data_IF_466628796643
#
_entry.id   IF_466628796643
#
_cell.length_a   1.000
_cell.length_b   1.000
_cell.length_c   1.000
_cell.angle_alpha   90.00
_cell.angle_beta   90.00
_cell.angle_gamma   90.00
#
_symmetry.space_group_name_H-M   'P 1'
#
loop_
_entity.id
_entity.type
_entity.pdbx_description
1 polymer ?
#
# COMPACT_ATOMS: atom_id res chain seq x y z
N UNK A 1 14.53 22.03 0.60
CA UNK A 1 14.28 21.37 -1.09
C UNK A 1 14.47 20.00 -0.92
N UNK A 2 14.01 18.83 -1.07
CA UNK A 2 14.34 17.36 -1.03
C UNK A 2 15.22 17.02 -2.65
N UNK A 3 16.47 16.59 -2.58
CA UNK A 3 17.23 16.55 -3.46
C UNK A 3 16.47 15.76 -4.69
N UNK A 4 15.16 14.64 -4.40
CA UNK A 4 13.95 14.72 -5.63
C UNK A 4 13.42 16.10 -6.46
N UNK A 5 13.10 16.58 -5.46
CA UNK A 5 12.35 17.67 -6.32
C UNK A 5 13.38 18.42 -6.97
N UNK A 6 14.53 18.67 -6.22
CA UNK A 6 15.83 18.76 -7.41
C UNK A 6 16.09 18.49 -8.37
N UNK A 7 16.01 17.12 -8.60
CA UNK A 7 16.14 16.71 -9.71
C UNK A 7 15.05 16.78 -10.98
N UNK A 8 13.94 16.56 -10.23
CA UNK A 8 12.10 16.81 -10.66
C UNK A 8 12.42 17.98 -11.58
N UNK A 9 12.44 19.03 -10.95
CA UNK A 9 12.47 20.59 -10.96
C UNK A 9 13.67 20.83 -12.21
N UNK A 10 14.86 20.59 -12.24
CA UNK A 10 15.85 20.74 -13.15
C UNK A 10 15.19 20.01 -14.81
N UNK A 11 15.13 18.88 -14.75
CA UNK A 11 14.23 18.47 -16.01
C UNK A 11 12.72 19.20 -16.05
N UNK A 12 12.08 19.90 -15.33
CA UNK A 12 10.89 21.00 -15.80
C UNK A 12 9.97 20.10 -15.00
N UNK A 13 9.87 19.15 -14.43
CA UNK A 13 8.59 18.38 -13.22
C UNK A 13 8.42 19.02 -12.46
N UNK A 14 7.77 20.01 -12.26
CA UNK A 14 7.34 21.07 -11.00
C UNK A 14 6.04 20.44 -10.55
N UNK A 15 5.11 20.13 -10.66
CA UNK A 15 3.93 20.11 -10.55
C UNK A 15 2.87 18.81 -11.31
N UNK A 16 1.43 18.18 -11.00
CA UNK A 16 0.72 16.89 -11.33
C UNK A 16 0.08 17.63 -12.64
N UNK A 17 0.69 18.30 -13.49
CA UNK A 17 -0.25 18.46 -15.09
C UNK A 17 0.51 17.89 -15.80
N UNK A 18 -0.62 16.85 -15.85
CA UNK A 18 -0.28 15.65 -16.78
C UNK A 18 0.13 16.16 -18.28
N UNK A 19 -0.76 16.69 -18.96
CA UNK A 19 -0.51 17.34 -20.45
C UNK A 19 0.79 17.67 -20.45
N UNK A 20 1.25 19.11 -19.60
CA UNK A 20 2.53 19.33 -19.52
C UNK A 20 3.57 18.72 -19.26
N UNK A 21 3.42 17.62 -18.52
CA UNK A 21 4.26 16.66 -18.22
C UNK A 21 4.61 15.36 -19.12
N UNK A 22 3.61 15.16 -20.38
CA UNK A 22 3.57 14.37 -21.30
C UNK A 22 4.73 15.26 -22.40
N UNK A 23 4.01 16.49 -22.82
CA UNK A 23 4.95 17.25 -23.79
C UNK A 23 6.42 17.58 -23.11
N UNK A 24 6.98 17.29 -21.90
CA UNK A 24 8.05 17.69 -20.89
C UNK A 24 8.56 16.02 -21.36
N UNK A 25 8.48 15.06 -21.00
CA UNK A 25 8.81 13.79 -21.39
C UNK A 25 9.52 13.22 -22.46
N UNK A 26 8.08 13.75 -23.64
CA UNK A 26 8.57 13.57 -24.98
C UNK A 26 9.52 14.72 -25.71
N UNK A 27 9.76 15.74 -24.97
CA UNK A 27 10.86 16.91 -25.89
C UNK A 27 12.36 16.03 -24.97
N UNK A 28 12.50 15.31 -24.11
CA UNK A 28 13.67 15.08 -23.94
C UNK A 28 14.27 13.79 -24.78
N UNK A 29 15.96 14.40 -24.71
CA UNK A 29 15.83 13.44 -26.45
C UNK A 29 16.88 11.97 -24.80
N UNK A 30 17.20 10.89 -25.74
CA UNK A 30 17.35 9.84 -25.16
C UNK A 30 19.16 9.62 -23.98
N UNK A 31 20.02 10.93 -24.12
CA UNK A 31 20.64 11.49 -22.90
C UNK A 31 20.37 11.55 -22.22
N UNK A 32 19.52 13.22 -22.52
CA UNK A 32 18.53 13.76 -21.02
C UNK A 32 17.59 13.11 -20.51
N UNK A 33 16.91 11.98 -20.88
CA UNK A 33 15.95 10.76 -20.05
C UNK A 33 16.93 9.83 -19.55
N UNK A 34 18.42 9.29 -20.02
CA UNK A 34 19.56 8.54 -19.17
C UNK A 34 19.92 9.47 -18.05
N UNK A 35 20.29 10.64 -18.54
CA UNK A 35 21.16 11.51 -17.01
C UNK A 35 19.94 11.52 -16.12
N UNK A 36 18.67 11.64 -16.39
CA UNK A 36 17.55 11.79 -15.80
C UNK A 36 17.14 10.66 -14.78
N UNK A 37 17.24 9.40 -15.36
CA UNK A 37 16.99 8.20 -14.66
C UNK A 37 18.23 7.67 -13.42
N UNK A 38 19.45 8.53 -13.95
CA UNK A 38 20.57 8.13 -13.54
C UNK A 38 20.14 9.33 -12.21
N UNK A 39 20.26 10.31 -12.15
CA UNK A 39 19.96 11.36 -11.24
C UNK A 39 18.97 10.85 -10.42
N UNK A 40 17.94 10.53 -10.80
CA UNK A 40 16.52 10.05 -10.31
C UNK A 40 17.33 9.20 -8.87
N UNK A 41 18.11 7.69 -9.54
CA UNK A 41 18.51 6.86 -9.21
C UNK A 41 19.45 7.35 -7.87
N UNK A 42 20.12 8.34 -7.86
CA UNK A 42 20.88 8.53 -7.22
C UNK A 42 20.81 9.05 -5.85
N UNK A 43 19.48 9.46 -5.98
CA UNK A 43 19.17 10.70 -4.94
C UNK A 43 17.55 9.63 -3.91
N UNK A 44 17.39 8.68 -4.84
CA UNK A 44 16.17 7.82 -4.07
C UNK A 44 16.99 6.63 -3.05
N UNK A 45 18.43 6.44 -3.26
CA UNK A 45 18.95 5.32 -2.24
C UNK A 45 18.84 5.94 -0.99
N UNK A 46 17.89 5.01 -0.13
CA UNK A 46 18.00 5.44 1.38
C UNK A 46 19.21 5.23 2.46
N UNK A 47 19.39 5.86 3.28
CA UNK A 47 20.35 5.59 4.17
C UNK A 47 19.73 4.79 5.50
N UNK A 48 20.70 3.38 5.69
CA UNK A 48 20.14 2.71 6.73
C UNK A 48 19.72 3.55 7.71
N UNK A 49 18.39 3.40 8.31
CA UNK A 49 17.58 3.06 10.01
C UNK A 49 19.02 2.34 10.78
N UNK A 50 19.26 3.01 11.73
CA UNK A 50 19.80 1.61 12.88
C UNK A 50 19.00 2.43 14.10
N UNK A 51 18.05 2.28 13.75
CA UNK A 51 16.93 2.32 15.27
C UNK A 51 15.51 1.33 15.08
N UNK A 52 15.67 0.56 15.60
CA UNK A 52 14.89 -0.28 15.99
C UNK A 52 13.30 0.02 16.42
N UNK A 53 12.21 -0.28 15.29
CA UNK A 53 11.09 0.31 16.24
C UNK A 53 9.75 -0.37 15.09
N UNK A 54 9.07 -0.37 15.90
CA UNK A 54 8.10 -1.35 15.62
C UNK A 54 6.93 -0.58 14.13
N UNK A 55 7.82 1.09 14.10
CA UNK A 55 6.47 1.17 13.24
C UNK A 55 7.34 1.40 11.83
N UNK A 56 8.41 0.58 11.52
CA UNK A 56 9.32 1.10 10.15
C UNK A 56 8.40 -0.29 9.67
N UNK A 57 7.98 0.10 8.23
CA UNK A 57 7.46 -0.71 7.10
C UNK A 57 7.86 -1.01 6.08
N UNK A 58 7.43 -1.86 5.34
CA UNK A 58 8.02 -1.88 3.95
C UNK A 58 7.05 -2.49 3.17
N UNK A 59 6.91 -2.32 1.66
CA UNK A 59 5.96 -2.20 1.13
C UNK A 59 5.83 -3.32 0.00
N UNK A 60 4.98 -4.11 -0.30
CA UNK A 60 4.88 -5.01 -1.71
C UNK A 60 4.38 -4.22 -2.95
N UNK A 61 4.74 -4.25 -4.37
CA UNK A 61 4.58 -3.26 -5.71
C UNK A 61 3.56 -2.75 -5.53
N UNK A 62 2.43 -3.74 -5.12
CA UNK A 62 0.71 -3.24 -5.56
C UNK A 62 0.64 -2.23 -4.55
N UNK A 63 1.24 -1.84 -3.40
CA UNK A 63 0.35 -0.40 -3.25
C UNK A 63 1.38 -0.06 -3.13
N UNK A 64 2.60 -0.01 -3.59
CA UNK A 64 3.50 1.45 -3.73
C UNK A 64 3.43 1.52 -5.13
N UNK A 65 2.08 2.04 -6.20
CA UNK A 65 2.03 1.90 -7.07
C UNK A 65 2.81 1.31 -8.23
N UNK A 66 2.56 -0.30 -8.15
CA UNK A 66 3.09 -0.84 -9.50
C UNK A 66 1.59 -1.73 -10.16
N UNK A 67 2.14 -2.10 -11.61
CA UNK A 67 0.82 -2.51 -12.25
C UNK A 67 -0.21 -3.40 -11.66
N UNK A 68 0.47 -3.91 -11.23
CA UNK A 68 -0.13 -5.31 -10.87
C UNK A 68 -1.14 -5.76 -9.73
N UNK A 69 -2.16 -5.59 -9.61
CA UNK A 69 -2.96 -6.69 -10.77
C UNK A 69 -3.79 -5.49 -11.32
N UNK A 70 -3.51 -4.07 -11.49
CA UNK A 70 -4.24 -2.99 -11.67
C UNK A 70 -3.41 -2.15 -12.67
N UNK A 71 -3.10 -2.16 -13.60
CA UNK A 71 -2.21 -1.30 -14.25
C UNK A 71 -2.60 0.27 -14.59
N UNK A 72 -4.21 0.27 -14.14
CA UNK A 72 -4.72 1.98 -14.52
C UNK A 72 -4.18 2.61 -13.66
N UNK A 73 -3.83 3.68 -14.12
CA UNK A 73 -3.01 4.87 -13.26
C UNK A 73 -3.51 5.60 -12.01
N UNK A 74 -5.38 5.58 -12.37
CA UNK A 74 -6.02 5.83 -11.45
C UNK A 74 -6.14 5.09 -10.21
N UNK A 75 -5.99 3.87 -10.71
CA UNK A 75 -6.09 2.78 -9.71
C UNK A 75 -4.73 2.33 -8.74
N UNK A 76 -3.73 2.48 -9.71
CA UNK A 76 -2.36 2.53 -9.23
C UNK A 76 -2.35 3.77 -8.10
N UNK A 77 -2.61 5.07 -8.26
CA UNK A 77 -2.48 6.86 -7.88
C UNK A 77 -3.38 6.21 -6.22
N UNK A 78 -4.69 5.71 -6.85
CA UNK A 78 -5.67 5.62 -5.09
C UNK A 78 -4.62 4.43 -4.52
N UNK A 79 -4.10 3.24 -5.05
CA UNK A 79 -3.22 3.00 -3.63
C UNK A 79 -2.51 3.07 -3.15
N UNK A 80 -1.38 3.93 -3.55
CA UNK A 80 -0.26 4.45 -3.38
C UNK A 80 -0.63 5.48 -2.48
N UNK A 81 -2.09 6.26 -3.02
CA UNK A 81 -2.30 7.47 -1.27
C UNK A 81 -2.87 6.87 -0.38
N UNK A 82 -3.49 5.50 -0.56
CA UNK A 82 -3.85 4.79 0.59
C UNK A 82 -2.95 4.30 1.55
N UNK A 83 -1.72 3.93 1.09
CA UNK A 83 0.04 4.04 1.36
C UNK A 83 0.32 5.18 1.71
N UNK A 84 0.67 6.78 1.65
CA UNK A 84 0.79 7.08 2.17
C UNK A 84 0.50 8.01 3.04
N UNK A 85 -1.23 8.09 3.00
CA UNK A 85 -2.08 8.15 4.56
C UNK A 85 -1.35 7.12 5.43
N UNK A 86 -1.64 5.62 5.29
CA UNK A 86 -1.24 5.14 6.20
C UNK A 86 0.59 5.50 6.89
N UNK A 87 1.10 5.56 6.05
CA UNK A 87 2.75 6.27 6.61
C UNK A 87 2.52 7.33 7.23
N UNK A 88 1.80 8.24 7.09
CA UNK A 88 1.77 9.40 7.95
C UNK A 88 0.83 8.87 9.12
N UNK A 89 -0.06 8.29 9.54
CA UNK A 89 -0.81 7.71 10.42
C UNK A 89 0.20 6.76 11.51
N UNK A 90 1.03 6.11 10.94
CA UNK A 90 1.63 5.23 11.51
C UNK A 90 2.55 5.02 11.62
N UNK A 91 3.28 5.49 10.82
CA UNK A 91 5.25 4.97 10.06
C UNK A 91 6.09 6.11 11.10
N UNK A 92 6.51 5.62 11.84
CA UNK A 92 8.43 6.32 11.40
C UNK A 92 8.99 6.49 10.29
N UNK A 93 9.06 5.48 9.15
CA UNK A 93 9.92 4.97 8.11
C UNK A 93 9.04 4.04 7.01
N UNK A 94 8.72 3.92 5.91
CA UNK A 94 8.02 3.45 5.18
C UNK A 94 9.05 3.56 3.96
N UNK A 95 9.46 2.03 3.63
CA UNK A 95 10.24 1.26 2.90
C UNK A 95 10.07 0.83 1.44
N UNK A 96 9.61 2.04 0.16
CA UNK A 96 8.89 1.15 -1.30
C UNK A 96 10.12 1.07 -1.76
N UNK A 97 9.74 0.11 -2.89
CA UNK A 97 10.79 -0.33 -3.85
C UNK A 97 10.96 1.48 -5.05
N UNK A 98 12.25 1.15 -4.94
CA UNK A 98 12.64 2.02 -6.06
C UNK A 98 11.75 2.27 -7.02
N UNK A 99 10.68 3.31 -7.93
CA UNK A 99 10.17 3.39 -9.29
C UNK A 99 10.92 3.45 -10.32
N UNK A 100 12.30 3.83 -9.87
CA UNK A 100 13.42 4.12 -10.84
C UNK A 100 13.85 2.80 -11.04
N UNK A 101 14.02 1.94 -10.13
CA UNK A 101 14.51 0.17 -10.94
C UNK A 101 14.35 -0.54 -12.08
N UNK A 102 13.30 -0.12 -12.60
CA UNK A 102 12.58 -0.70 -13.98
C UNK A 102 13.57 -0.19 -15.59
N UNK A 103 13.19 1.17 -15.01
CA UNK A 103 14.16 1.90 -15.79
C UNK A 103 15.52 1.76 -16.52
N UNK A 104 15.99 1.75 -14.88
CA UNK A 104 17.49 1.34 -15.47
C UNK A 104 17.40 -0.31 -16.08
N UNK A 105 16.86 -1.13 -15.06
CA UNK A 105 16.68 -2.51 -16.20
C UNK A 105 16.95 -2.54 -18.00
N UNK A 106 15.19 -1.47 -18.05
CA UNK A 106 15.38 -1.43 -19.52
C UNK A 106 16.36 -0.79 -20.13
N UNK A 107 17.12 0.01 -19.36
CA UNK A 107 18.24 1.11 -20.05
C UNK A 107 19.28 0.22 -20.30
N UNK A 108 19.94 -0.69 -19.29
CA UNK A 108 21.07 -1.73 -19.12
C UNK A 108 20.91 -2.72 -20.50
N UNK A 109 19.63 -3.55 -20.30
CA UNK A 109 19.02 -4.45 -21.40
C UNK A 109 19.10 -3.35 -22.89
N UNK A 110 19.01 -2.15 -23.20
CA UNK A 110 19.21 -1.50 -24.20
C UNK A 110 17.64 -1.68 -24.83
N UNK A 111 16.95 -1.85 -24.13
CA UNK A 111 15.55 -1.62 -24.38
C UNK A 111 14.59 -0.23 -24.80
N UNK A 112 13.51 -0.42 -24.98
CA UNK A 112 13.12 1.21 -25.07
C UNK A 112 12.10 1.23 -24.14
N UNK A 113 12.23 2.54 -23.31
CA UNK A 113 11.50 3.21 -22.10
C UNK A 113 10.09 3.22 -22.50
N UNK A 114 9.41 2.54 -21.71
CA UNK A 114 8.12 2.65 -21.67
C UNK A 114 7.59 4.31 -20.76
N UNK A 115 7.64 5.44 -21.84
CA UNK A 115 7.24 6.70 -21.60
C UNK A 115 5.88 6.56 -20.38
N UNK A 116 5.21 6.01 -20.80
CA UNK A 116 3.91 6.02 -20.03
C UNK A 116 3.96 5.75 -18.54
N UNK A 117 4.39 4.58 -18.19
CA UNK A 117 5.22 3.92 -17.00
C UNK A 117 6.43 5.31 -16.63
N UNK A 118 7.56 5.64 -17.40
CA UNK A 118 8.43 6.32 -16.47
C UNK A 118 7.50 7.52 -16.31
N UNK A 119 6.59 8.32 -16.53
CA UNK A 119 5.68 9.64 -16.45
C UNK A 119 5.09 9.49 -15.34
N UNK A 120 4.74 8.24 -15.07
CA UNK A 120 3.31 7.77 -13.66
C UNK A 120 4.54 7.30 -12.84
N UNK A 121 5.84 6.78 -12.73
CA UNK A 121 6.72 7.00 -11.71
C UNK A 121 7.74 8.24 -11.32
N UNK A 122 7.68 9.03 -12.49
CA UNK A 122 7.80 10.48 -12.04
C UNK A 122 6.44 11.39 -11.18
N UNK A 123 5.61 11.14 -11.69
CA UNK A 123 4.20 11.67 -10.99
C UNK A 123 4.51 11.05 -9.47
N UNK A 124 4.46 10.10 -9.50
CA UNK A 124 4.54 9.05 -8.24
C UNK A 124 5.41 10.01 -7.00
N UNK A 125 6.45 9.93 -7.08
CA UNK A 125 7.73 10.79 -6.67
C UNK A 125 7.58 12.76 -6.56
N UNK A 126 6.63 12.98 -7.10
CA UNK A 126 6.11 14.37 -7.15
C UNK A 126 5.07 14.27 -5.97
N UNK A 127 3.96 13.17 -6.22
CA UNK A 127 3.06 12.65 -4.99
C UNK A 127 3.63 12.63 -3.92
N UNK A 128 4.90 11.80 -3.78
CA UNK A 128 5.34 11.23 -2.32
C UNK A 128 6.37 12.17 -1.69
N UNK A 129 6.75 13.56 -2.33
CA UNK A 129 7.62 14.56 -2.27
C UNK A 129 7.52 14.88 -0.70
N UNK A 130 6.60 15.47 0.36
CA UNK A 130 6.37 15.78 0.68
C UNK A 130 6.67 15.33 2.29
N UNK A 131 6.14 13.46 1.91
CA UNK A 131 7.00 12.92 2.79
C UNK A 131 7.77 12.34 2.41
N UNK A 132 8.63 11.70 1.72
CA UNK A 132 10.84 11.84 1.33
C UNK A 132 11.13 13.21 1.97
N UNK A 133 10.48 14.42 1.92
CA UNK A 133 11.48 15.15 2.35
C UNK A 133 11.25 15.02 4.39
N UNK A 134 10.43 14.87 4.72
CA UNK A 134 10.18 13.99 5.65
C UNK A 134 10.91 12.95 6.51
N UNK A 135 11.74 12.30 5.88
CA UNK A 135 11.95 11.18 5.81
C UNK A 135 10.89 10.05 6.40
N UNK A 136 9.88 10.45 5.99
CA UNK A 136 8.78 8.98 6.31
C UNK A 136 8.42 8.31 5.40
N UNK A 137 8.90 8.46 4.15
CA UNK A 137 8.79 7.28 2.94
C UNK A 137 10.35 7.57 2.69
N UNK A 138 11.09 6.43 2.25
CA UNK A 138 12.41 6.19 1.51
C UNK A 138 12.17 4.72 0.76
N UNK A 139 13.31 4.56 -0.40
CA UNK A 139 13.24 3.95 -1.74
C UNK A 139 14.57 2.65 -1.24
N UNK A 140 14.46 1.44 -1.52
CA UNK A 140 15.39 0.45 -1.71
C UNK A 140 15.64 0.30 -3.01
N UNK A 141 16.49 -0.08 -3.47
CA UNK A 141 16.92 -0.34 -5.02
C UNK A 141 17.23 -1.59 -5.05
N UNK A 142 17.62 -2.41 -6.32
CA UNK A 142 18.37 -3.39 -6.98
C UNK A 142 19.01 -2.95 -7.10
N UNK A 143 19.62 -2.00 -7.51
CA UNK A 143 21.41 -1.25 -7.84
C UNK A 143 22.02 -0.62 -6.55
N UNK A 144 22.40 -1.53 -5.67
CA UNK A 144 23.43 -1.47 -4.54
C UNK A 144 25.01 -1.92 -4.57
N UNK A 145 26.05 -0.52 -4.80
CA UNK A 145 26.98 -0.62 -4.76
C UNK A 145 27.43 -1.35 -3.54
N UNK A 146 27.91 -2.53 -3.89
CA UNK A 146 28.89 -3.47 -2.67
C UNK A 146 29.86 -3.67 -2.94
N UNK A 147 30.53 -3.55 -1.97
CA UNK A 147 32.07 -4.03 -1.69
C UNK A 147 32.58 -5.94 -1.93
N UNK A 148 33.34 -6.16 -2.41
CA UNK A 148 33.54 -7.78 -2.99
C UNK A 148 33.10 -8.59 -1.95
N UNK A 149 33.45 -8.40 -0.49
CA UNK A 149 33.00 -9.11 0.76
C UNK A 149 31.46 -9.06 0.79
N UNK A 150 30.48 -8.00 1.14
CA UNK A 150 29.35 -7.62 1.09
C UNK A 150 28.75 -8.40 -0.61
N UNK A 151 29.52 -8.18 -1.16
CA UNK A 151 28.71 -9.21 -2.85
C UNK A 151 28.61 -10.28 -2.71
N UNK A 152 29.82 -11.18 -2.06
CA UNK A 152 30.12 -12.41 -1.56
C UNK A 152 28.36 -13.03 -0.68
N UNK A 153 28.74 -12.27 0.52
CA UNK A 153 27.76 -12.55 1.72
C UNK A 153 25.96 -12.40 1.04
N UNK A 154 25.88 -11.37 0.13
CA UNK A 154 24.48 -11.18 -0.35
C UNK A 154 23.96 -12.15 -1.91
N UNK A 155 25.27 -12.31 -2.28
CA UNK A 155 25.32 -13.51 -3.20
C UNK A 155 24.55 -15.18 -2.56
N UNK A 156 24.87 -15.58 -1.46
CA UNK A 156 25.16 -16.06 -0.74
C UNK A 156 23.20 -16.22 -0.20
N UNK A 157 23.31 -15.41 0.11
CA UNK A 157 21.61 -14.70 0.31
C UNK A 157 20.43 -14.95 -0.39
N UNK A 158 21.07 -14.30 -1.43
CA UNK A 158 20.20 -14.67 -2.66
C UNK A 158 19.85 -16.20 -2.86
N UNK A 159 20.96 -16.71 -3.35
CA UNK A 159 20.85 -18.21 -4.07
C UNK A 159 20.42 -18.98 -2.63
N UNK A 160 20.27 -19.09 -1.23
CA UNK A 160 18.83 -19.45 -0.62
C UNK A 160 17.77 -19.03 -0.69
N UNK A 161 17.65 -18.08 -0.69
CA UNK A 161 16.27 -17.65 -0.80
C UNK A 161 15.85 -17.76 -2.24
N UNK A 162 16.36 -17.89 -3.35
CA UNK A 162 16.10 -18.76 -4.65
C UNK A 162 15.48 -19.79 -4.41
N UNK A 163 16.69 -20.67 -4.17
CA UNK A 163 16.39 -22.00 -3.56
C UNK A 163 15.21 -22.32 -2.66
N UNK A 164 15.03 -21.50 -1.70
CA UNK A 164 13.96 -21.53 -0.67
C UNK A 164 12.53 -21.35 -1.83
N UNK A 165 12.32 -20.17 -2.50
CA UNK A 165 10.83 -20.16 -3.21
C UNK A 165 10.99 -21.31 -4.20
N UNK A 166 12.26 -21.73 -4.89
CA UNK A 166 12.32 -22.57 -5.92
C UNK A 166 11.44 -23.96 -5.55
N UNK A 167 11.98 -24.42 -4.42
CA UNK A 167 11.93 -25.74 -3.85
C UNK A 167 9.98 -26.04 -3.38
N UNK A 168 9.59 -24.65 -3.27
CA UNK A 168 8.49 -24.30 -3.10
C UNK A 168 7.59 -24.14 -4.13
N UNK A 169 7.70 -23.57 -5.05
CA UNK A 169 7.09 -22.91 -6.50
C UNK A 169 6.47 -23.96 -6.77
N UNK A 170 6.14 -25.26 -6.73
CA UNK A 170 4.62 -26.18 -7.22
C UNK A 170 3.87 -26.05 -6.80
N UNK A 171 4.07 -25.86 -4.90
CA UNK A 171 2.85 -25.50 -4.09
C UNK A 171 2.51 -24.20 -3.59
N UNK A 172 3.32 -23.17 -4.25
CA UNK A 172 2.66 -21.88 -4.60
C UNK A 172 1.55 -21.68 -5.87
N UNK A 173 1.99 -22.34 -6.91
CA UNK A 173 1.37 -22.34 -8.06
C UNK A 173 0.17 -23.20 -7.83
N UNK A 174 -0.32 -24.23 -7.37
CA UNK A 174 -1.05 -24.92 -7.07
C UNK A 174 -2.11 -24.19 -6.34
N UNK A 175 -1.52 -23.63 -4.95
CA UNK A 175 -2.17 -22.47 -3.89
C UNK A 175 -2.91 -21.76 -4.88
N UNK A 176 -2.75 -20.64 -5.44
CA UNK A 176 -2.58 -19.55 -6.50
C UNK A 176 -4.08 -20.31 -7.64
N UNK A 177 -3.20 -21.47 -8.11
CA UNK A 177 -4.63 -21.93 -9.53
C UNK A 177 -5.90 -22.11 -8.66
N UNK A 178 -5.79 -23.01 -8.00
CA UNK A 178 -7.22 -23.29 -7.70
C UNK A 178 -7.74 -22.37 -6.53
N UNK A 179 -7.53 -20.85 -6.22
CA UNK A 179 -8.03 -19.83 -5.43
C UNK A 179 -8.39 -19.23 -6.40
N UNK A 180 -8.29 -18.91 -7.81
CA UNK A 180 -8.58 -17.75 -8.48
C UNK A 180 -9.43 -18.21 -9.49
N UNK A 181 -10.24 -17.43 -9.54
CA UNK A 181 -11.45 -17.61 -10.98
C UNK A 181 -10.98 -16.90 -12.32
N UNK A 182 -10.89 -17.86 -13.32
CA UNK A 182 -10.34 -17.12 -14.57
C UNK A 182 -10.50 -17.54 -15.92
N UNK A 183 -11.25 -17.11 -17.13
CA UNK A 183 -11.54 -17.62 -18.65
C UNK A 183 -10.88 -17.04 -19.27
N UNK A 184 -10.79 -17.75 -20.56
CA UNK A 184 -9.98 -16.79 -21.67
C UNK A 184 -11.29 -16.46 -22.45
N UNK A 185 -11.16 -15.47 -22.74
CA UNK A 185 -12.40 -14.22 -23.39
C UNK A 185 -11.47 -13.60 -24.79
N UNK A 186 -12.13 -12.78 -25.43
CA UNK A 186 -11.71 -11.89 -26.84
C UNK A 186 -12.45 -10.64 -26.98
N UNK A 187 -11.66 -9.98 -27.24
CA UNK A 187 -12.44 -8.45 -27.52
C UNK A 187 -11.52 -7.69 -28.34
N UNK A 188 -11.90 -7.00 -28.88
CA UNK A 188 -10.72 -5.63 -29.89
C UNK A 188 -9.84 -6.46 -30.94
N UNK A 189 -10.02 -7.84 -31.04
CA UNK A 189 -9.29 -8.49 -32.15
C UNK A 189 -8.10 -8.98 -31.36
N UNK A 190 -8.28 -9.16 -29.84
CA UNK A 190 -7.07 -9.63 -29.13
C UNK A 190 -7.64 -11.08 -28.16
N UNK A 191 -7.43 -11.92 -28.02
CA UNK A 191 -8.06 -12.85 -26.56
C UNK A 191 -6.91 -12.30 -25.19
N UNK A 192 -7.63 -12.44 -24.39
CA UNK A 192 -7.31 -12.04 -23.37
C UNK A 192 -7.87 -13.19 -21.90
N UNK A 193 -7.01 -12.95 -20.54
CA UNK A 193 -7.35 -13.63 -19.73
C UNK A 193 -8.31 -12.96 -18.83
N UNK A 194 -9.28 -13.00 -18.22
CA UNK A 194 -10.28 -12.73 -17.45
C UNK A 194 -10.06 -13.08 -16.25
N UNK A 195 -9.67 -12.58 -15.30
CA UNK A 195 -9.23 -13.11 -13.65
C UNK A 195 -10.53 -12.30 -13.06
N UNK A 196 -11.31 -13.03 -12.05
CA UNK A 196 -12.07 -12.49 -11.37
C UNK A 196 -11.97 -11.76 -9.96
N UNK A 197 -12.41 -10.48 -10.19
CA UNK A 197 -12.19 -10.35 -8.42
C UNK A 197 -12.28 -11.61 -7.44
N UNK A 198 -11.39 -10.67 -6.80
CA UNK A 198 -11.13 -12.10 -5.29
C UNK A 198 -9.90 -11.12 -4.59
N UNK A 199 -10.16 -10.34 -3.49
CA UNK A 199 -9.62 -9.61 -2.81
C UNK A 199 -8.40 -10.12 -2.12
N UNK A 200 -8.31 -11.95 -1.99
CA UNK A 200 -7.44 -12.45 -1.43
C UNK A 200 -6.30 -12.35 -2.28
N UNK A 201 -6.42 -12.17 -3.22
CA UNK A 201 -5.31 -12.16 -4.32
C UNK A 201 -5.18 -10.72 -4.95
N UNK A 202 -5.14 -9.74 -3.85
CA UNK A 202 -5.53 -7.94 -4.29
C UNK A 202 -6.34 -7.76 -5.54
N UNK A 203 -7.08 -8.93 -6.36
CA UNK A 203 -8.03 -8.23 -7.03
C UNK A 203 -9.50 -7.68 -6.68
N UNK A 204 -9.39 -5.87 -6.62
CA UNK A 204 -10.49 -5.52 -6.04
C UNK A 204 -11.49 -5.06 -7.61
N UNK A 205 -11.18 -5.21 -8.99
CA UNK A 205 -11.53 -5.54 -9.79
C UNK A 205 -11.42 -6.57 -10.54
N UNK A 206 -11.97 -6.88 -11.78
CA UNK A 206 -11.35 -7.82 -12.88
C UNK A 206 -10.10 -7.46 -12.87
N UNK A 207 -9.18 -8.18 -13.32
CA UNK A 207 -7.62 -7.73 -13.63
C UNK A 207 -7.79 -8.58 -15.65
N UNK A 208 -8.10 -7.97 -16.46
CA UNK A 208 -7.68 -8.42 -17.95
C UNK A 208 -6.20 -8.48 -17.99
N UNK A 209 -6.04 -9.74 -18.43
CA UNK A 209 -4.39 -10.17 -19.37
C UNK A 209 -4.25 -9.99 -20.35
N UNK A 210 -4.06 -9.40 -21.45
CA UNK A 210 -3.83 -8.96 -22.81
C UNK A 210 -2.88 -10.31 -23.76
N UNK A 211 -3.15 -11.01 -24.01
CA UNK A 211 -2.48 -12.48 -24.89
C UNK A 211 -2.00 -11.75 -26.06
N UNK A 212 -0.68 -10.57 -26.23
CA UNK A 212 -0.17 -10.26 -27.11
C UNK A 212 0.01 -10.99 -28.85
N UNK A 213 1.06 -12.56 -28.00
CA UNK A 213 0.59 -13.50 -28.80
C UNK A 213 0.09 -14.57 -28.53
N UNK A 214 -1.49 -14.93 -29.31
CA UNK A 214 -2.36 -15.81 -29.23
C UNK A 214 -1.73 -17.14 -29.80
N UNK A 215 -0.64 -16.96 -30.65
CA UNK A 215 -0.44 -18.42 -31.17
C UNK A 215 -0.32 -19.59 -30.61
N UNK A 216 0.42 -19.40 -29.39
CA UNK A 216 0.44 -20.91 -28.32
C UNK A 216 -0.90 -21.37 -27.88
N UNK A 217 -1.50 -20.52 -27.99
CA UNK A 217 -3.34 -21.11 -27.88
C UNK A 217 -3.79 -21.83 -29.03
N UNK A 218 -2.94 -22.34 -30.01
CA UNK A 218 -3.17 -23.26 -30.45
C UNK A 218 -2.58 -24.37 -30.15
N UNK A 219 -1.65 -24.42 -29.47
CA UNK A 219 -1.54 -25.71 -28.97
C UNK A 219 -2.68 -26.53 -27.89
N UNK A 220 -2.95 -26.09 -27.38
CA UNK A 220 -4.25 -26.66 -26.15
C UNK A 220 -5.71 -26.27 -26.44
N UNK A 221 -5.98 -25.46 -27.50
CA UNK A 221 -6.88 -25.21 -28.11
C UNK A 221 -7.27 -25.83 -29.34
N UNK A 222 -8.84 -26.21 -29.48
CA UNK A 222 -8.97 -26.53 -31.05
C UNK A 222 -9.57 -25.40 -31.79
N UNK A 223 -9.19 -25.03 -33.34
CA UNK A 223 -9.86 -24.13 -33.59
C UNK A 223 -11.07 -23.79 -33.98
N UNK A 224 -11.86 -25.08 -33.45
CA UNK A 224 -13.68 -24.73 -33.48
C UNK A 224 -13.91 -24.07 -32.23
N UNK A 225 -12.74 -24.21 -31.05
CA UNK A 225 -13.14 -23.37 -29.77
C UNK A 225 -12.35 -22.27 -29.69
N UNK A 226 -11.75 -22.03 -30.38
CA UNK A 226 -11.35 -20.49 -30.87
C UNK A 226 -11.92 -19.38 -31.39
N UNK A 227 -12.24 -20.35 -32.75
CA UNK A 227 -13.68 -19.50 -33.04
C UNK A 227 -15.23 -19.49 -32.04
N UNK A 228 -15.32 -20.27 -31.78
CA UNK A 228 -15.92 -19.82 -30.58
C UNK A 228 -16.04 -18.71 -29.64
N UNK A 229 -14.99 -19.02 -29.42
CA UNK A 229 -14.49 -17.98 -27.77
C UNK A 229 -14.93 -16.68 -28.42
N UNK A 230 -14.11 -16.14 -30.01
CA UNK A 230 -14.44 -15.14 -30.68
C UNK A 230 -15.50 -14.47 -30.76
N UNK A 231 -16.28 -15.89 -30.84
CA UNK A 231 -17.75 -14.89 -31.06
C UNK A 231 -19.01 -14.58 -29.64
N UNK A 232 -17.85 -14.89 -28.69
CA UNK A 232 -18.57 -14.27 -27.55
C UNK A 232 -19.18 -15.45 -26.74
N UNK A 233 -19.03 -16.75 -27.53
CA UNK A 233 -19.83 -17.85 -26.63
C UNK A 233 -18.83 -18.14 -25.18
N UNK A 234 -19.31 -18.50 -24.07
CA UNK A 234 -18.80 -18.80 -22.87
C UNK A 234 -18.18 -19.93 -23.01
N UNK A 235 -16.55 -20.32 -22.85
CA UNK A 235 -16.00 -22.12 -22.82
C UNK A 235 -15.66 -22.21 -21.78
N UNK A 236 -15.84 -23.14 -21.56
CA UNK A 236 -15.37 -23.90 -19.52
C UNK A 236 -13.93 -24.51 -20.28
N UNK A 237 -12.98 -24.14 -19.46
CA UNK A 237 -12.10 -24.94 -19.65
C UNK A 237 -11.59 -26.06 -19.13
N UNK A 238 -10.91 -27.14 -20.00
CA UNK A 238 -10.81 -28.20 -19.36
C UNK A 238 -9.61 -27.58 -17.99
N UNK A 239 -9.17 -28.86 -17.37
CA UNK A 239 -8.13 -28.62 -16.05
C UNK A 239 -6.58 -28.58 -16.85
N UNK A 240 -6.34 -29.51 -18.40
CA UNK A 240 -5.43 -29.54 -19.24
C UNK A 240 -4.89 -27.48 -19.47
N UNK A 241 -6.29 -27.12 -19.91
CA UNK A 241 -6.29 -25.93 -20.87
C UNK A 241 -6.41 -24.72 -19.58
N UNK A 242 -6.73 -25.06 -18.09
CA UNK A 242 -6.68 -24.02 -17.40
C UNK A 242 -5.47 -24.45 -16.72
N UNK A 243 -4.71 -25.37 -16.42
CA UNK A 243 -3.11 -25.31 -15.66
C UNK A 243 -2.26 -24.33 -17.07
N UNK A 244 -2.59 -24.82 -18.40
CA UNK A 244 -1.59 -24.25 -19.71
C UNK A 244 -1.78 -22.67 -19.19
N UNK A 245 -3.07 -21.76 -19.82
CA UNK A 245 -3.20 -20.96 -19.18
C UNK A 245 -2.51 -19.96 -17.82
N UNK A 246 -2.77 -20.86 -16.87
CA UNK A 246 -2.00 -20.40 -15.81
C UNK A 246 -0.63 -20.36 -15.85
N UNK A 247 -0.13 -21.28 -16.26
CA UNK A 247 1.74 -21.65 -16.25
C UNK A 247 2.21 -20.33 -17.53
N UNK A 248 1.31 -20.14 -18.45
CA UNK A 248 2.06 -19.04 -19.69
C UNK A 248 1.33 -17.77 -19.55
N UNK A 249 0.44 -17.10 -19.01
CA UNK A 249 0.03 -16.49 -18.48
C UNK A 249 0.11 -15.58 -16.98
N UNK A 250 -0.73 -16.25 -16.37
CA UNK A 250 -0.85 -15.99 -15.05
C UNK A 250 0.67 -16.01 -13.99
N UNK A 251 1.41 -17.25 -14.34
CA UNK A 251 2.53 -17.28 -13.65
C UNK A 251 3.50 -16.05 -13.55
N UNK A 252 4.00 -15.34 -14.80
CA UNK A 252 4.96 -15.05 -15.33
C UNK A 252 4.22 -13.60 -15.27
N UNK A 253 2.89 -13.14 -15.16
CA UNK A 253 2.61 -12.01 -14.97
C UNK A 253 2.08 -11.02 -13.75
N UNK A 254 1.43 -12.67 -13.14
CA UNK A 254 1.00 -12.61 -11.51
C UNK A 254 1.52 -12.71 -10.04
N UNK A 255 2.10 -14.06 -10.61
CA UNK A 255 2.83 -15.02 -9.45
C UNK A 255 4.48 -14.73 -9.66
N UNK A 256 4.44 -14.55 -10.33
CA UNK A 256 6.49 -13.85 -11.04
C UNK A 256 6.23 -12.61 -10.15
N UNK A 257 5.77 -11.41 -9.78
CA UNK A 257 6.39 -10.42 -9.38
C UNK A 257 5.57 -10.53 -7.86
N UNK A 258 4.79 -11.38 -7.73
CA UNK A 258 3.93 -12.00 -6.01
C UNK A 258 5.55 -12.36 -5.21
N UNK A 259 6.28 -13.40 -5.84
CA UNK A 259 7.34 -14.08 -5.98
C UNK A 259 8.86 -12.95 -5.54
N UNK A 260 9.28 -12.25 -6.64
CA UNK A 260 9.67 -11.09 -6.28
C UNK A 260 9.86 -9.90 -5.37
N UNK A 261 8.62 -9.50 -4.97
CA UNK A 261 8.37 -9.27 -3.75
C UNK A 261 8.87 -9.50 -2.49
N UNK A 262 8.33 -10.66 -2.15
CA UNK A 262 8.49 -11.61 -1.13
C UNK A 262 10.52 -12.07 -1.24
N UNK A 263 11.02 -12.25 -2.33
CA UNK A 263 12.65 -12.09 -2.94
C UNK A 263 13.09 -10.76 -1.86
N UNK A 264 12.90 -10.29 -2.47
CA UNK A 264 13.04 -8.36 -2.19
C UNK A 264 12.88 -8.16 -0.71
N UNK A 265 11.72 -8.73 0.10
CA UNK A 265 11.78 -8.34 1.39
C UNK A 265 12.54 -9.02 2.24
N UNK A 266 12.82 -10.40 1.56
CA UNK A 266 14.28 -11.26 2.46
C UNK A 266 14.94 -10.52 2.39
N UNK A 267 15.93 -10.05 0.82
CA UNK A 267 17.46 -9.87 0.86
C UNK A 267 17.46 -8.65 1.59
N UNK A 268 16.45 -7.48 1.70
CA UNK A 268 16.93 -6.13 1.73
C UNK A 268 16.15 -6.10 3.67
N UNK A 269 15.35 -6.98 4.15
CA UNK A 269 14.64 -6.09 5.36
C UNK A 269 14.70 -7.46 6.09
N UNK A 270 14.61 -8.77 6.28
CA UNK A 270 15.03 -9.74 7.30
C UNK A 270 15.41 -9.64 8.40
N UNK A 271 16.66 -8.88 8.65
CA UNK A 271 17.54 -8.66 9.50
C UNK A 271 16.84 -7.35 10.25
N UNK A 272 15.69 -6.69 9.61
CA UNK A 272 15.44 -5.49 10.17
C UNK A 272 13.97 -6.03 11.08
N UNK A 273 13.83 -4.70 12.17
CA UNK A 273 12.70 -4.38 12.43
C UNK A 273 11.23 -4.52 11.65
N UNK A 274 11.49 -4.07 10.43
CA UNK A 274 10.34 -3.75 9.55
C UNK A 274 9.28 -4.61 9.41
N UNK A 275 7.92 -4.21 9.63
CA UNK A 275 6.70 -4.70 9.09
C UNK A 275 6.44 -4.95 7.78
N UNK A 276 6.20 -6.12 6.66
CA UNK A 276 5.98 -5.86 5.51
C UNK A 276 4.68 -5.75 5.12
N UNK A 277 3.86 -4.78 4.37
CA UNK A 277 2.63 -4.44 4.10
C UNK A 277 2.21 -4.74 2.58
N UNK A 278 1.25 -5.15 2.56
CA UNK A 278 0.54 -6.14 1.20
C UNK A 278 -1.28 -5.68 1.46
N UNK A 279 -1.91 -5.74 0.18
CA UNK A 279 -3.06 -5.89 0.20
C UNK A 279 -3.49 -7.17 -0.75
N UNK A 280 -2.44 -8.22 -0.57
CA UNK A 280 -2.62 -9.55 -0.92
C UNK A 280 -2.47 -10.16 0.54
N UNK A 281 -3.69 -11.06 0.32
CA UNK A 281 -3.42 -12.24 1.88
C UNK A 281 -2.95 -13.21 1.67
N UNK A 282 -2.62 -13.39 0.46
CA UNK A 282 -1.67 -14.59 -0.66
C UNK A 282 -0.05 -14.73 -0.25
N UNK A 283 0.35 -13.06 0.26
CA UNK A 283 1.25 -13.17 0.53
C UNK A 283 2.04 -13.24 1.51
N UNK A 284 1.28 -13.38 2.39
CA UNK A 284 1.41 -13.79 4.26
C UNK A 284 1.59 -15.46 4.05
N UNK A 285 0.78 -16.10 3.35
CA UNK A 285 0.29 -17.20 3.23
C UNK A 285 1.64 -17.99 2.84
N UNK A 286 2.46 -17.08 1.21
CA UNK A 286 3.17 -17.63 0.95
C UNK A 286 4.57 -17.82 1.95
N UNK A 287 4.71 -16.42 2.42
CA UNK A 287 5.67 -16.03 3.61
C UNK A 287 5.34 -17.16 4.81
N UNK A 288 4.43 -17.30 5.52
CA UNK A 288 4.18 -18.46 6.17
C UNK A 288 4.76 -19.94 5.86
N UNK A 289 4.51 -20.40 4.22
CA UNK A 289 4.88 -21.41 4.23
C UNK A 289 6.49 -21.76 3.92
N UNK A 290 6.85 -20.52 3.08
CA UNK A 290 8.62 -20.51 3.27
C UNK A 290 9.05 -20.66 5.32
N UNK A 291 8.52 -19.93 5.47
CA UNK A 291 9.34 -19.71 7.11
C UNK A 291 8.77 -21.33 7.29
N UNK A 292 7.68 -22.40 7.49
CA UNK A 292 7.68 -23.35 7.72
C UNK A 292 8.58 -24.25 7.11
N UNK A 293 8.94 -24.20 6.01
CA UNK A 293 9.66 -25.03 5.36
C UNK A 293 11.43 -24.92 5.81
N UNK A 294 11.98 -23.71 6.26
CA UNK A 294 13.28 -23.35 6.80
C UNK A 294 13.25 -24.14 8.37
N UNK A 295 11.67 -23.83 9.11
CA UNK A 295 12.13 -24.50 10.68
C UNK A 295 12.63 -25.91 10.38
N UNK A 296 11.72 -26.92 9.23
CA UNK A 296 11.67 -28.03 8.98
C UNK A 296 13.09 -28.65 8.92
N UNK A 297 14.23 -27.18 8.31
CA UNK A 297 15.25 -28.31 7.60
C UNK A 297 16.47 -27.92 8.74
N UNK A 298 16.27 -26.71 10.07
CA UNK A 298 17.38 -26.49 10.66
C UNK A 298 17.02 -26.65 12.20
N UNK A 299 15.56 -27.07 12.63
CA UNK A 299 15.21 -27.47 13.79
C UNK A 299 15.73 -25.72 15.15
N UNK A 300 15.65 -24.80 13.96
CA UNK A 300 15.65 -23.70 14.75
C UNK A 300 14.78 -23.26 15.27
N UNK A 301 14.09 -22.86 16.38
CA UNK A 301 13.10 -22.81 17.77
C UNK A 301 13.28 -20.84 17.64
N UNK A 302 13.64 -20.16 16.41
CA UNK A 302 13.06 -19.01 16.98
C UNK A 302 11.72 -18.51 16.11
N UNK A 303 11.40 -17.66 17.51
CA UNK A 303 10.18 -16.98 17.44
C UNK A 303 10.25 -15.51 16.38
N UNK A 304 11.04 -15.10 16.25
CA UNK A 304 11.31 -14.25 15.12
C UNK A 304 10.90 -14.39 13.45
N UNK A 305 10.48 -15.28 12.91
CA UNK A 305 10.17 -15.54 11.58
C UNK A 305 8.60 -15.52 11.73
N UNK A 306 7.80 -15.50 12.33
CA UNK A 306 6.41 -14.97 11.95
C UNK A 306 5.15 -14.47 12.39
N UNK A 307 5.58 -12.99 12.83
CA UNK A 307 4.96 -12.05 13.57
C UNK A 307 4.76 -10.76 12.19
N UNK A 308 5.63 -10.87 11.35
CA UNK A 308 5.68 -9.61 10.75
C UNK A 308 4.44 -9.30 9.39
N UNK A 309 4.10 -10.26 8.84
CA UNK A 309 2.60 -9.52 8.02
C UNK A 309 1.56 -8.85 8.76
N UNK A 310 1.67 -7.73 9.16
CA UNK A 310 0.94 -7.04 9.98
C UNK A 310 -0.70 -6.90 8.87
N UNK A 311 -1.67 -7.42 9.22
CA UNK A 311 -2.70 -7.51 8.83
C UNK A 311 -4.05 -6.70 8.99
N UNK A 312 -4.23 -5.81 9.53
CA UNK A 312 -5.20 -4.91 9.66
C UNK A 312 -4.53 -3.44 10.76
N UNK A 313 -4.04 -2.58 9.77
CA UNK A 313 -4.29 -1.40 10.38
C UNK A 313 -5.10 -0.24 9.85
N UNK A 314 -6.08 -0.10 10.75
CA UNK A 314 -6.99 1.44 10.45
C UNK A 314 -6.35 2.05 9.33
N UNK A 315 -7.74 2.37 8.27
CA UNK A 315 -7.07 3.18 7.55
C UNK A 315 -8.67 4.73 7.55
N UNK A 316 -7.99 5.83 7.04
CA UNK A 316 -8.79 7.32 7.11
C UNK A 316 -9.53 6.76 5.39
N UNK A 317 -10.77 6.73 4.81
CA UNK A 317 -11.08 7.17 3.69
C UNK A 317 -10.90 8.54 3.44
N UNK A 318 -10.75 8.67 1.88
CA UNK A 318 -11.28 10.00 1.50
C UNK A 318 -9.67 11.34 2.17
N UNK A 319 -8.74 10.62 2.84
CA UNK A 319 -7.51 11.94 3.24
C UNK A 319 -7.29 12.50 2.33
N UNK A 320 -6.74 13.92 2.80
CA UNK A 320 -5.59 14.13 2.15
C UNK A 320 -3.94 13.99 2.73
N UNK A 321 -3.61 13.28 2.68
CA UNK A 321 -1.84 13.04 3.05
C UNK A 321 -0.85 14.38 3.64
N UNK A 322 -1.41 15.03 3.03
CA UNK A 322 -0.73 16.90 3.22
C UNK A 322 -1.37 17.47 4.47
N UNK A 323 -2.74 17.34 4.70
CA UNK A 323 -3.19 17.84 5.92
C UNK A 323 -3.33 16.66 7.01
N UNK A 324 -2.82 15.73 6.88
CA UNK A 324 -2.58 14.97 8.09
C UNK A 324 -1.03 15.06 8.61
N UNK A 325 -0.11 15.16 7.07
CA UNK A 325 1.24 16.04 8.11
C UNK A 325 1.19 16.82 8.35
N UNK A 326 0.44 18.08 7.88
CA UNK A 326 0.07 19.14 9.00
C UNK A 326 -0.41 19.15 10.41
N UNK A 327 -1.48 18.12 10.80
CA UNK A 327 -1.98 18.11 11.38
C UNK A 327 -0.33 16.93 12.78
N UNK A 328 0.14 15.87 12.33
CA UNK A 328 0.97 15.20 12.61
C UNK A 328 1.81 15.97 12.95
N UNK A 329 2.28 17.13 12.31
CA UNK A 329 3.65 18.63 12.79
C UNK A 329 2.88 19.16 13.66
N UNK A 330 2.02 19.84 13.96
CA UNK A 330 1.21 20.75 15.08
C UNK A 330 0.95 20.03 16.25
N UNK A 331 0.80 18.49 16.36
CA UNK A 331 0.32 17.87 17.44
C UNK A 331 1.25 16.66 17.72
N UNK A 332 2.82 16.72 17.18
CA UNK A 332 3.48 15.73 17.26
C UNK A 332 3.77 15.06 18.84
N UNK A 333 3.23 15.73 19.81
CA UNK A 333 3.10 14.82 21.13
C UNK A 333 2.65 13.85 21.86
N UNK A 334 0.88 14.77 21.10
CA UNK A 334 -0.08 13.89 21.09
C UNK A 334 -0.31 12.43 19.63
N UNK A 335 0.47 12.27 19.15
CA UNK A 335 0.88 11.25 18.04
C UNK A 335 1.60 10.91 18.35
N UNK A 336 2.57 11.23 19.77
CA UNK A 336 3.62 10.15 20.15
C UNK A 336 3.14 9.39 21.08
N UNK A 337 2.37 9.80 21.64
CA UNK A 337 1.53 9.43 22.87
C UNK A 337 0.54 8.03 22.53
N UNK A 338 -0.19 8.91 21.44
CA UNK A 338 -0.96 7.68 20.60
C UNK A 338 -0.76 6.33 20.12
N UNK A 339 0.80 6.43 19.24
CA UNK A 339 2.16 5.53 18.78
C UNK A 339 2.23 4.54 19.96
N UNK A 340 2.51 5.16 21.06
CA UNK A 340 3.38 4.22 22.51
C UNK A 340 1.97 3.68 23.19
N UNK A 341 0.77 4.18 22.95
CA UNK A 341 -0.16 3.95 23.59
C UNK A 341 -0.73 2.40 22.73
N UNK A 342 -1.03 2.89 21.13
CA UNK A 342 -1.51 1.86 20.23
C UNK A 342 -0.60 0.81 20.00
N UNK A 343 0.69 0.44 20.30
CA UNK A 343 1.89 -0.20 20.39
C UNK A 343 1.54 -1.19 21.74
N UNK A 344 1.32 -0.53 22.55
CA UNK A 344 1.12 -1.31 23.72
C UNK A 344 0.25 -2.48 23.90
N UNK A 345 -1.31 -1.52 22.88
CA UNK A 345 -2.60 -2.26 22.90
C UNK A 345 -2.81 -2.99 21.87
N UNK A 346 -2.11 -3.25 21.22
CA UNK A 346 -1.81 -4.12 19.96
C UNK A 346 -1.31 -5.49 20.23
N UNK A 347 -0.47 -5.33 20.96
CA UNK A 347 0.44 -6.79 21.20
C UNK A 347 -0.51 -7.47 21.86
N UNK A 348 -1.78 -7.01 22.70
CA UNK A 348 -2.57 -7.89 23.13
C UNK A 348 -3.13 -9.07 22.26
N UNK A 349 -2.81 -8.92 20.84
CA UNK A 349 -3.87 -9.55 19.97
C UNK A 349 -3.13 -9.97 18.97
N UNK A 350 -3.62 -11.05 18.42
CA UNK A 350 -2.87 -11.84 17.48
C UNK A 350 -2.99 -11.64 16.23
N UNK A 351 -3.74 -10.20 15.87
CA UNK A 351 -4.04 -9.58 14.67
C UNK A 351 -4.12 -10.95 13.31
N UNK A 352 -5.32 -11.53 13.65
CA UNK A 352 -6.12 -12.06 13.32
C UNK A 352 -7.50 -10.88 13.14
N UNK A 353 -8.49 -11.21 11.85
CA UNK A 353 -9.44 -10.16 11.25
C UNK A 353 -10.61 -10.15 12.76
N UNK A 354 -10.46 -11.25 13.33
CA UNK A 354 -11.58 -11.31 14.25
C UNK A 354 -11.17 -11.11 15.14
N UNK A 355 -9.87 -11.01 15.83
CA UNK A 355 -8.97 -10.16 16.72
C UNK A 355 -8.99 -8.65 16.43
N UNK A 356 -8.90 -8.36 15.53
CA UNK A 356 -8.88 -6.70 15.05
C UNK A 356 -10.29 -6.34 15.54
N UNK A 357 -11.52 -6.62 14.80
CA UNK A 357 -12.51 -6.22 15.52
C UNK A 357 -12.61 -6.37 16.39
N UNK A 358 -12.29 -7.47 18.08
CA UNK A 358 -12.46 -7.49 19.22
C UNK A 358 -11.20 -6.30 19.56
N UNK A 359 -10.13 -5.64 19.15
CA UNK A 359 -9.16 -5.03 19.25
C UNK A 359 -9.80 -3.27 19.27
N UNK A 360 -10.82 -3.07 18.11
CA UNK A 360 -11.48 -2.37 17.70
C UNK A 360 -12.52 -1.88 18.44
N UNK A 361 -13.42 -2.73 19.48
CA UNK A 361 -14.46 -2.63 20.13
C UNK A 361 -14.24 -2.82 21.25
N UNK A 362 -13.00 -4.05 21.48
CA UNK A 362 -12.70 -3.79 22.95
C UNK A 362 -11.94 -2.66 23.39
N UNK A 363 -10.43 -2.00 22.73
CA UNK A 363 -9.61 -0.65 23.15
C UNK A 363 -9.86 0.01 22.33
N UNK A 364 -9.94 0.35 21.15
CA UNK A 364 -10.14 2.06 20.68
C UNK A 364 -11.56 2.52 20.65
N UNK A 365 -12.96 1.46 20.66
CA UNK A 365 -13.84 2.39 20.64
C UNK A 365 -14.16 2.93 22.00
N UNK A 366 -13.91 2.33 23.39
CA UNK A 366 -13.38 2.49 24.44
C UNK A 366 -12.91 4.00 24.83
N UNK A 367 -12.15 4.23 24.71
CA UNK A 367 -10.70 5.27 24.51
C UNK A 367 -11.34 6.30 23.66
N UNK A 368 -11.83 6.10 22.74
CA UNK A 368 -12.58 7.35 21.99
C UNK A 368 -13.75 7.42 22.46
N UNK A 369 -14.61 6.78 23.28
CA UNK A 369 -15.74 7.25 24.00
C UNK A 369 -15.34 7.76 25.12
N UNK A 370 -14.20 7.66 25.89
CA UNK A 370 -13.89 8.26 26.95
C UNK A 370 -13.66 9.61 26.81
N UNK A 371 -12.95 9.85 25.85
CA UNK A 371 -12.81 11.00 25.02
C UNK A 371 -13.86 12.36 25.04
N UNK A 372 -14.84 11.25 24.20
CA UNK A 372 -15.91 11.95 24.02
C UNK A 372 -16.67 12.49 25.32
N UNK A 373 -16.72 11.55 25.88
CA UNK A 373 -17.49 11.74 27.46
C UNK A 373 -17.06 12.87 27.93
N UNK A 374 -15.68 13.00 28.24
CA UNK A 374 -14.89 14.05 29.19
C UNK A 374 -15.24 15.40 28.15
N UNK A 375 -15.01 15.53 26.64
CA UNK A 375 -15.35 16.61 26.07
C UNK A 375 -16.74 16.60 26.44
N UNK A 376 -18.15 16.24 26.46
CA UNK A 376 -19.51 16.01 26.59
C UNK A 376 -19.61 16.98 28.24
N UNK A 377 -19.14 16.39 29.38
CA UNK A 377 -19.19 16.32 30.56
C UNK A 377 -18.39 17.84 30.57
N UNK A 378 -17.60 18.89 30.43
CA UNK A 378 -17.34 19.72 29.80
C UNK A 378 -17.67 21.24 28.95
N UNK A 379 -18.80 20.68 28.30
CA UNK A 379 -19.30 21.29 27.20
C UNK A 379 -20.36 22.71 27.79
N UNK A 380 -20.80 22.64 29.35
CA UNK A 380 -21.13 24.11 29.98
C UNK A 380 -19.88 24.78 30.47
N UNK A 381 -18.53 24.43 30.60
CA UNK A 381 -18.05 25.54 30.65
C UNK A 381 -16.93 25.91 29.44
N UNK A 382 -17.55 25.52 28.52
CA UNK A 382 -17.19 25.54 27.27
C UNK A 382 -18.27 26.69 26.45
N UNK A 383 -19.21 26.19 26.81
CA UNK A 383 -20.43 27.14 26.35
C UNK A 383 -20.84 28.41 26.87
N UNK A 384 -19.89 28.69 28.76
CA UNK A 384 -19.86 29.91 28.92
C UNK A 384 -18.38 31.03 28.10
N UNK A 385 -18.02 30.47 27.43
CA UNK A 385 -17.06 31.26 26.72
C UNK A 385 -17.24 31.08 24.76
N UNK A 386 -17.93 32.14 24.44
CA UNK A 386 -18.16 32.35 23.13
C UNK A 386 -18.67 31.29 22.37
N UNK A 387 -19.92 30.73 22.80
CA UNK A 387 -20.83 29.78 21.85
C UNK A 387 -21.97 30.60 21.26
N UNK A 388 -21.93 31.32 20.75
CA UNK A 388 -23.76 32.37 20.73
C UNK A 388 -23.74 31.92 18.99
N UNK A 389 -23.10 31.53 18.01
CA UNK A 389 -23.32 31.47 16.52
C UNK A 389 -23.27 30.34 15.96
N UNK A 390 -23.00 28.96 16.80
CA UNK A 390 -23.26 28.14 15.99
C UNK A 390 -25.01 26.33 16.75
N UNK A 391 -25.51 26.64 16.06
CA UNK A 391 -27.31 26.03 16.19
C UNK A 391 -26.96 24.52 17.63
N UNK A 392 -27.45 24.40 18.17
CA UNK A 392 -27.44 22.99 19.38
C UNK A 392 -28.02 22.11 18.57
N UNK A 393 -27.01 21.04 18.13
CA UNK A 393 -26.82 19.52 17.92
C UNK A 393 -25.69 18.89 17.90
N UNK A 394 -25.14 19.08 18.80
CA UNK A 394 -23.69 18.09 19.08
C UNK A 394 -24.18 16.32 19.16
N UNK A 395 -24.21 15.81 18.34
CA UNK A 395 -24.47 14.68 18.21
C UNK A 395 -23.03 14.12 18.12
N UNK A 396 -22.83 13.09 18.44
CA UNK A 396 -21.29 12.29 18.35
C UNK A 396 -21.75 11.25 17.60
N UNK A 397 -21.13 11.42 16.39
CA UNK A 397 -21.14 10.59 15.58
C UNK A 397 -20.16 9.17 16.39
N UNK A 398 -20.99 7.84 16.30
CA UNK A 398 -20.68 6.69 16.30
C UNK A 398 -19.44 6.50 14.85
N UNK A 399 -18.18 5.64 15.29
CA UNK A 399 -16.83 6.07 14.08
C UNK A 399 -16.63 4.52 13.97
N UNK A 400 -16.63 4.18 12.55
CA UNK A 400 -16.66 3.44 11.84
C UNK A 400 -15.27 3.25 11.45
N UNK A 401 -14.00 2.38 11.94
CA UNK A 401 -12.51 2.36 11.36
C UNK A 401 -13.67 1.53 10.53
N UNK A 402 -12.90 1.79 8.96
CA UNK A 402 -13.04 0.48 7.96
C UNK A 402 -12.16 -0.71 8.71
N UNK A 403 -12.72 -1.76 9.53
CA UNK A 403 -11.84 -2.92 9.20
C UNK A 403 -11.50 -3.71 7.77
N UNK A 404 -11.12 -2.60 7.09
CA UNK A 404 -10.79 -3.46 5.54
C UNK A 404 -9.31 -3.92 6.91
N UNK A 405 -8.99 -5.18 6.45
CA UNK A 405 -7.37 -5.64 5.54
C UNK A 405 -7.14 -4.26 4.83
N UNK A 406 -6.24 -3.75 5.03
CA UNK A 406 -5.27 -2.44 3.77
C UNK A 406 -6.35 -2.76 1.98
N UNK A 407 -7.45 -3.15 1.73
CA UNK A 407 -7.95 -4.11 1.14
C UNK A 407 -9.37 -2.84 0.67
N UNK A 408 -9.98 -3.03 0.07
CA UNK A 408 -11.36 -2.73 -0.21
C UNK A 408 -12.14 -4.30 -0.36
N UNK A 409 -11.85 -4.67 0.93
CA UNK A 409 -13.59 -5.03 1.36
C UNK A 409 -14.17 -4.51 1.52
N UNK A 410 -15.41 -4.63 0.58
CA UNK A 410 -16.84 -4.20 1.22
C UNK A 410 -17.39 -5.18 1.89
N UNK A 411 -17.06 -5.20 2.98
CA UNK A 411 -17.87 -5.50 4.20
C UNK A 411 -18.52 -4.10 4.82
N UNK A 412 -19.66 -4.04 3.76
CA UNK A 412 -21.11 -3.31 4.32
C UNK A 412 -21.36 -3.65 5.93
N UNK A 413 -20.66 -3.79 7.17
CA UNK A 413 -20.53 -3.41 8.29
C UNK A 413 -20.28 -2.01 8.55
N UNK A 414 -20.96 -1.08 7.83
CA UNK A 414 -20.90 0.09 8.43
C UNK A 414 -21.69 0.19 9.74
N UNK A 415 -21.15 -0.11 10.53
CA UNK A 415 -21.63 -0.23 12.36
C UNK A 415 -21.98 1.54 12.59
N UNK A 416 -23.05 1.94 12.04
CA UNK A 416 -23.80 3.28 12.78
C UNK A 416 -23.13 4.43 11.61
N UNK A 417 -25.11 4.74 11.21
CA UNK A 417 -25.78 6.22 11.19
C UNK A 417 -24.84 7.35 10.88
N UNK A 418 -25.85 7.62 9.49
CA UNK A 418 -25.22 9.08 9.10
C UNK A 418 -25.75 10.11 9.68
N UNK A 419 -24.58 10.65 9.44
CA UNK A 419 -25.60 12.65 10.21
C UNK A 419 -24.34 13.51 9.98
N UNK A 420 -24.21 14.14 8.84
CA UNK A 420 -23.07 15.08 8.88
C UNK A 420 -23.55 16.55 9.66
N UNK A 421 -22.38 17.61 10.52
CA UNK A 421 -22.70 18.24 11.03
C UNK A 421 -21.45 19.17 10.74
N UNK A 422 -21.59 20.47 10.62
CA UNK A 422 -20.20 21.20 9.79
C UNK A 422 -19.46 21.51 11.03
N UNK A 423 -18.24 21.65 11.39
CA UNK A 423 -17.91 22.13 12.15
C UNK A 423 -16.69 22.78 11.67
N UNK A 424 -16.58 24.27 12.32
CA UNK A 424 -15.95 25.12 11.86
C UNK A 424 -14.12 24.95 12.45
N UNK A 425 -12.83 25.28 11.60
CA UNK A 425 -11.58 25.13 11.87
C UNK A 425 -10.89 25.73 13.09
N UNK A 426 -12.11 26.04 14.02
CA UNK A 426 -11.55 26.60 15.47
C UNK A 426 -11.53 26.00 16.84
N UNK A 427 -12.03 24.38 16.62
CA UNK A 427 -11.25 23.72 17.76
C UNK A 427 -10.42 23.57 18.35
N UNK A 428 -9.29 23.29 17.88
CA UNK A 428 -7.76 23.22 18.16
C UNK A 428 -7.34 24.50 19.34
N UNK A 429 -8.00 25.24 18.99
CA UNK A 429 -7.41 26.92 19.56
C UNK A 429 -8.58 26.35 21.03
N UNK A 430 -9.83 25.87 21.01
CA UNK A 430 -10.72 25.87 21.99
C UNK A 430 -10.41 24.89 23.28
N UNK A 431 -9.38 23.81 23.17
CA UNK A 431 -9.02 22.22 23.98
C UNK A 431 -7.58 23.47 24.78
N UNK A 432 -7.37 24.30 24.07
CA UNK A 432 -6.17 24.86 24.87
C UNK A 432 -6.26 25.61 26.14
N UNK A 433 -7.74 26.65 26.37
CA UNK A 433 -7.81 26.57 27.20
C UNK A 433 -8.80 26.25 28.32
N UNK A 434 -9.34 24.85 28.09
CA UNK A 434 -10.09 24.62 29.58
C UNK A 434 -9.51 24.09 30.70
N UNK A 435 -9.67 24.79 31.71
CA UNK A 435 -8.69 24.62 33.25
C UNK A 435 -9.36 23.80 33.43
N UNK A 436 -8.90 22.25 33.49
CA UNK A 436 -9.53 21.39 34.30
C UNK A 436 -9.48 19.68 33.83
N UNK A 437 -9.34 19.62 32.42
CA UNK A 437 -8.95 18.36 31.83
C UNK A 437 -8.26 18.59 30.36
N UNK A 438 -7.10 18.08 30.69
CA UNK A 438 -6.12 17.98 29.12
C UNK A 438 -6.76 17.19 28.23
N UNK A 439 -7.63 16.99 27.68
CA UNK A 439 -8.53 16.08 26.25
C UNK A 439 -6.71 15.88 25.73
N UNK A 440 -6.04 16.72 25.26
CA UNK A 440 -5.08 16.41 24.60
C UNK A 440 -4.09 15.49 25.30
N UNK A 441 -4.18 14.94 26.61
CA UNK A 441 -3.63 13.96 27.47
C UNK A 441 -3.71 12.64 27.29
N UNK A 442 -5.06 12.58 26.68
CA UNK A 442 -5.77 11.14 26.24
C UNK A 442 -5.08 10.49 25.61
N UNK A 443 -4.69 9.29 25.79
CA UNK A 443 -3.91 8.13 24.53
C UNK A 443 -4.11 8.36 23.63
N UNK A 444 -5.26 8.17 22.98
CA UNK A 444 -6.24 8.19 21.68
C UNK A 444 -6.65 9.68 21.51
N UNK A 445 -6.19 10.98 21.30
CA UNK A 445 -6.49 12.00 21.04
C UNK A 445 -6.01 12.00 19.93
N UNK A 446 -5.10 12.32 19.35
CA UNK A 446 -4.50 12.22 17.88
C UNK A 446 -5.20 11.80 16.92
N UNK A 447 -5.95 10.32 17.59
CA UNK A 447 -6.68 9.63 16.08
C UNK A 447 -7.86 10.00 15.75
N UNK A 448 -8.80 10.44 17.60
CA UNK A 448 -9.62 11.62 17.24
C UNK A 448 -9.79 12.91 16.96
N UNK A 449 -8.63 13.72 16.91
CA UNK A 449 -8.78 14.53 16.27
C UNK A 449 -8.33 14.58 14.73
N UNK A 450 -8.06 13.40 14.13
CA UNK A 450 -8.27 13.43 12.57
C UNK A 450 -9.06 13.00 12.64
N UNK A 451 -9.95 12.20 12.83
CA UNK A 451 -11.36 11.92 12.95
C UNK A 451 -12.36 12.96 12.68
N UNK A 452 -11.88 13.70 13.58
CA UNK A 452 -13.23 15.37 13.26
C UNK A 452 -12.89 16.17 12.24
N UNK A 453 -11.61 16.26 12.40
CA UNK A 453 -11.09 16.86 10.43
C UNK A 453 -11.32 16.98 9.52
N UNK A 454 -11.44 15.11 8.91
CA UNK A 454 -11.10 14.77 7.62
C UNK A 454 -12.92 14.02 7.35
N UNK A 455 -13.87 13.48 8.15
CA UNK A 455 -15.44 13.32 8.03
C UNK A 455 -16.33 14.67 7.75
N UNK A 456 -15.91 16.01 7.91
CA UNK A 456 -16.27 17.19 7.03
C UNK A 456 -16.17 17.22 5.52
N UNK A 457 -15.16 16.39 4.39
CA UNK A 457 -15.33 16.93 3.13
C UNK A 457 -16.04 15.90 2.58
N UNK A 458 -16.79 14.96 2.64
CA UNK A 458 -17.53 14.11 1.90
C UNK A 458 -19.06 14.39 1.77
N UNK A 459 -19.25 15.68 2.13
CA UNK A 459 -20.79 16.28 1.88
C UNK A 459 -20.73 17.76 0.54
N UNK A 460 -20.81 17.24 -0.54
CA UNK A 460 -20.52 18.04 -1.50
C UNK A 460 -20.59 17.19 -3.07
N UNK A 461 -21.52 16.69 -3.53
CA UNK A 461 -21.52 15.98 -5.21
C UNK A 461 -23.34 16.31 -5.04
N UNK A 462 -23.46 17.38 -5.13
CA UNK A 462 -24.77 17.57 -6.22
C UNK A 462 -24.37 19.15 -6.75
N UNK A 463 -24.60 18.95 -7.90
CA UNK A 463 -24.37 20.11 -8.73
C UNK A 463 -24.43 19.60 -10.42
#
# INVERSE_FOLDING_TARGET
MSKVKSVLTHYGFKDLNREKNIKRITDLNEDQLFDMIQDLSGVLIDDKSNKESFFEFETGRTISGGPIPCASFECRKEQLKKTLDFAVLYADKTALKSPIDQHINTLMEKNFINMDELLFDIESLIIMEPLIDKNIVSFYSEYICLCADCYQQNKVKEDTVRELILNNQLKIDKLIETGIKFELAYQEDHFYVRVCENLKYGFEHEMHLIIVDSTFLNNIFGRIELRNIKSGKQHCLTSKQRKFIFDYCIVPTYVTPILNDIFYSKIFFEDTSKTYLSNRSIDGEIINMLSNSVRKIENVSDSQILEKVDYAFPYIEDTDYKKLISLRDSDLSSFKVFRDEFSKDIKKFDMTKESYEDFQRDVIQPKINKINSSVEKNKKYINKHRWKNIGSNIGFPLITFSVGKYYGLDTLTNIGLSGAIPISNHIGKFLEKSKGYDVKSEDYYFLWRIQKKFKLTGGNLNG
#
